data_IF_099701795036
#
_entry.id   IF_099701795036
#
_cell.length_a   1.000
_cell.length_b   1.000
_cell.length_c   1.000
_cell.angle_alpha   90.00
_cell.angle_beta   90.00
_cell.angle_gamma   90.00
#
_symmetry.space_group_name_H-M   'P 1'
#
loop_
_entity.id
_entity.type
_entity.pdbx_description
1 polymer ?
#
# COMPACT_ATOMS: atom_id res chain seq x y z
N UNK A 1 0.05 38.63 -3.92
CA UNK A 1 1.07 37.92 -3.34
C UNK A 1 1.39 36.57 -3.81
N UNK A 2 3.09 36.91 -4.17
CA UNK A 2 3.80 35.79 -4.38
C UNK A 2 4.27 35.23 -3.13
N UNK A 3 3.58 33.89 -2.63
CA UNK A 3 4.21 32.66 -1.36
C UNK A 3 5.54 33.09 -1.47
N UNK A 4 6.52 33.78 -0.33
CA UNK A 4 7.64 33.30 -0.50
C UNK A 4 8.06 32.20 0.14
N UNK A 5 8.75 31.75 -0.71
CA UNK A 5 9.26 29.84 -0.05
C UNK A 5 9.70 29.85 1.24
N UNK A 6 9.47 28.89 2.25
CA UNK A 6 10.03 28.80 3.33
C UNK A 6 11.35 28.81 3.37
N UNK A 7 11.50 27.68 2.40
CA UNK A 7 13.67 27.42 2.12
C UNK A 7 14.09 28.55 1.99
N UNK A 8 13.63 29.68 0.71
CA UNK A 8 13.99 30.80 0.86
C UNK A 8 14.43 31.92 1.80
N UNK A 9 13.17 31.86 2.73
CA UNK A 9 13.13 32.60 4.08
C UNK A 9 13.86 32.11 4.94
N UNK A 10 14.20 30.84 5.40
CA UNK A 10 15.07 30.26 5.83
C UNK A 10 16.42 30.67 5.71
N UNK A 11 17.03 30.87 4.60
CA UNK A 11 18.12 31.17 3.57
C UNK A 11 18.68 32.51 4.19
N UNK A 12 17.68 33.39 3.74
CA UNK A 12 17.76 34.55 3.77
C UNK A 12 17.95 35.00 5.86
N UNK A 13 17.52 34.14 6.34
CA UNK A 13 17.39 34.70 7.45
C UNK A 13 19.18 34.39 8.34
N UNK A 14 19.52 32.72 7.93
CA UNK A 14 20.67 32.36 8.38
C UNK A 14 21.98 33.17 7.83
N UNK A 15 21.46 34.02 6.58
CA UNK A 15 22.75 34.74 5.80
C UNK A 15 22.58 35.57 6.51
N UNK A 16 21.20 36.89 7.52
CA UNK A 16 21.22 38.07 8.02
C UNK A 16 21.91 37.78 9.18
N UNK A 17 21.99 36.69 9.71
CA UNK A 17 22.15 36.14 10.94
C UNK A 17 23.73 36.15 11.25
N UNK A 18 23.99 35.16 10.26
CA UNK A 18 25.91 35.23 10.03
C UNK A 18 25.90 37.08 9.71
N UNK A 19 25.68 37.83 9.39
CA UNK A 19 26.01 39.03 8.98
C UNK A 19 25.62 40.09 10.55
N UNK A 20 25.14 39.77 10.80
CA UNK A 20 24.54 40.31 12.13
C UNK A 20 25.48 40.36 13.17
N UNK A 21 26.24 38.53 13.27
CA UNK A 21 27.02 38.04 14.34
C UNK A 21 28.44 38.01 13.93
N UNK A 22 28.90 38.85 12.76
CA UNK A 22 30.49 39.38 12.51
C UNK A 22 30.98 38.01 11.76
N UNK A 23 30.45 36.94 10.89
CA UNK A 23 30.47 35.74 10.50
C UNK A 23 30.76 35.09 11.24
N UNK A 24 30.05 34.57 12.25
CA UNK A 24 29.94 33.47 13.15
C UNK A 24 28.59 32.22 12.24
N UNK A 25 29.52 30.99 11.43
CA UNK A 25 28.35 30.42 10.68
C UNK A 25 27.07 29.80 12.13
N UNK A 26 26.25 30.43 11.51
CA UNK A 26 24.99 29.93 12.19
C UNK A 26 24.29 28.71 11.85
N UNK A 27 24.08 27.35 12.30
CA UNK A 27 23.59 26.15 11.53
C UNK A 27 22.10 25.87 12.06
N UNK A 28 21.59 25.09 11.76
CA UNK A 28 20.47 24.53 11.98
C UNK A 28 20.33 24.22 13.99
N UNK A 29 21.56 23.80 14.39
CA UNK A 29 22.30 23.26 15.44
C UNK A 29 22.28 24.06 16.70
N UNK A 30 22.17 25.28 15.79
CA UNK A 30 22.04 26.69 16.93
C UNK A 30 20.96 27.03 17.26
N UNK A 31 19.73 26.55 16.55
CA UNK A 31 18.58 27.23 17.27
C UNK A 31 17.61 25.69 17.98
N UNK A 32 17.58 25.78 19.21
CA UNK A 32 16.56 25.02 20.01
C UNK A 32 15.24 25.38 20.38
N UNK A 33 14.11 25.28 19.02
CA UNK A 33 13.18 25.53 19.35
C UNK A 33 12.32 25.19 20.80
N UNK A 34 13.11 24.27 21.68
CA UNK A 34 12.64 24.07 22.85
C UNK A 34 12.26 25.61 23.86
N UNK A 35 13.21 26.45 23.25
CA UNK A 35 13.01 27.65 24.00
C UNK A 35 13.10 28.76 23.34
N UNK A 36 11.72 28.17 22.41
CA UNK A 36 10.54 29.28 22.00
C UNK A 36 9.50 29.52 22.94
N UNK A 37 9.45 30.64 23.57
CA UNK A 37 8.12 30.94 23.99
C UNK A 37 6.92 30.24 23.25
N UNK A 38 6.28 29.81 24.03
CA UNK A 38 5.04 28.73 23.61
C UNK A 38 3.79 29.59 23.36
N UNK A 39 3.38 30.79 23.76
CA UNK A 39 3.16 32.04 22.48
C UNK A 39 3.08 32.25 21.28
N UNK A 40 4.40 32.22 21.06
CA UNK A 40 5.10 32.81 19.42
C UNK A 40 5.32 31.33 18.67
N UNK A 41 4.55 29.73 19.45
CA UNK A 41 4.34 29.04 18.21
C UNK A 41 3.09 29.15 17.95
N UNK A 42 2.36 29.11 16.71
CA UNK A 42 1.41 28.93 15.69
C UNK A 42 0.50 28.02 16.61
N UNK A 43 -1.07 28.78 16.85
CA UNK A 43 -2.01 27.53 17.71
C UNK A 43 -2.74 27.22 16.63
N UNK A 44 -3.03 26.36 16.20
CA UNK A 44 -3.98 26.01 14.86
C UNK A 44 -5.33 25.12 15.51
N UNK A 45 -6.51 25.69 15.03
CA UNK A 45 -7.64 24.98 14.87
C UNK A 45 -8.19 24.54 14.21
N UNK A 46 -8.58 23.16 14.30
CA UNK A 46 -9.04 22.48 12.80
C UNK A 46 -10.66 22.70 13.00
N UNK A 47 -11.23 22.98 12.30
CA UNK A 47 -12.90 23.49 12.74
C UNK A 47 -13.71 22.22 11.54
N UNK A 48 -14.70 21.86 11.68
CA UNK A 48 -16.14 21.32 10.31
C UNK A 48 -16.41 22.62 9.85
N UNK A 49 -17.49 22.37 8.63
CA UNK A 49 -17.74 23.18 7.32
C UNK A 49 -18.73 24.40 8.10
N UNK A 50 -19.33 23.45 9.65
CA UNK A 50 -20.16 24.62 10.43
C UNK A 50 -19.58 25.05 11.64
N UNK A 51 -18.46 25.57 11.16
CA UNK A 51 -17.23 25.91 12.31
C UNK A 51 -17.05 25.06 13.81
N UNK A 52 -17.64 23.73 13.85
CA UNK A 52 -17.26 23.14 15.13
C UNK A 52 -15.76 22.85 15.25
N UNK A 53 -15.24 22.87 16.41
CA UNK A 53 -13.96 22.38 16.56
C UNK A 53 -13.97 20.89 15.90
N UNK A 54 -13.15 20.48 16.03
CA UNK A 54 -12.42 18.82 15.50
C UNK A 54 -11.43 18.72 16.43
N UNK A 55 -10.33 19.98 16.19
CA UNK A 55 -8.81 19.15 16.86
C UNK A 55 -8.35 20.49 16.96
N UNK A 56 -7.43 20.72 18.03
CA UNK A 56 -6.97 22.03 18.10
C UNK A 56 -5.24 21.74 18.71
N UNK A 57 -4.46 22.42 18.84
CA UNK A 57 -2.87 22.17 19.19
C UNK A 57 -1.90 22.75 18.34
N UNK A 58 -0.70 22.62 18.62
CA UNK A 58 0.21 23.43 17.99
C UNK A 58 1.42 22.44 17.15
N UNK A 59 1.42 21.40 17.12
CA UNK A 59 1.96 20.20 16.08
C UNK A 59 1.06 20.10 14.80
N UNK A 60 1.62 20.85 14.19
CA UNK A 60 0.82 20.48 12.88
C UNK A 60 0.56 19.09 11.99
N UNK A 61 1.49 18.16 12.07
CA UNK A 61 1.77 17.18 11.76
C UNK A 61 1.09 15.96 12.99
N UNK A 62 0.86 16.32 14.03
CA UNK A 62 -0.02 15.35 14.98
C UNK A 62 -1.41 15.80 14.57
N UNK A 63 -1.48 16.83 14.61
CA UNK A 63 -3.45 17.15 14.33
C UNK A 63 -3.45 17.03 12.48
N UNK A 64 -2.70 16.86 11.83
CA UNK A 64 -2.67 15.69 10.26
C UNK A 64 -2.77 14.28 10.42
N UNK A 65 -2.40 14.21 11.63
CA UNK A 65 -2.33 12.43 12.00
C UNK A 65 -4.19 12.36 12.48
N UNK A 66 -4.43 13.29 13.26
CA UNK A 66 -5.55 12.94 13.81
C UNK A 66 -6.84 13.16 13.17
N UNK A 67 -6.36 14.29 12.14
CA UNK A 67 -8.06 14.45 11.44
C UNK A 67 -7.76 13.83 9.87
N UNK A 68 -6.77 12.76 9.81
CA UNK A 68 -6.50 12.20 8.49
C UNK A 68 -7.61 11.07 8.61
N UNK A 69 -8.28 10.30 9.64
CA UNK A 69 -9.22 9.76 9.81
C UNK A 69 -10.88 10.40 9.49
N UNK A 70 -10.46 11.28 9.97
CA UNK A 70 -11.93 12.53 9.35
C UNK A 70 -11.61 12.85 7.77
N UNK A 71 -10.88 13.34 7.18
CA UNK A 71 -10.32 13.40 5.80
C UNK A 71 -10.76 12.71 4.81
N UNK A 72 -10.43 10.99 5.20
CA UNK A 72 -11.01 10.53 4.67
C UNK A 72 -11.86 9.53 4.51
N UNK A 73 -13.27 9.71 5.51
CA UNK A 73 -14.27 10.00 5.25
C UNK A 73 -14.98 10.75 3.90
N UNK A 74 -16.47 9.96 3.86
CA UNK A 74 -16.73 10.60 2.54
C UNK A 74 -17.92 11.56 3.03
N UNK A 75 -17.74 13.05 2.39
CA UNK A 75 -18.34 14.51 2.89
C UNK A 75 -20.19 14.27 2.11
N UNK A 76 -19.98 13.61 1.36
CA UNK A 76 -21.36 13.03 0.42
C UNK A 76 -21.42 11.85 -0.03
N UNK A 77 -22.79 11.51 0.36
CA UNK A 77 -23.26 10.66 -0.63
C UNK A 77 -24.05 10.25 -1.81
N UNK A 78 -24.07 10.33 -3.08
CA UNK A 78 -25.64 10.36 -3.68
C UNK A 78 -26.33 9.26 -3.46
N UNK A 79 -27.77 9.64 -3.16
CA UNK A 79 -28.25 8.88 -3.50
C UNK A 79 -28.43 7.89 -4.87
N UNK A 80 -28.22 6.40 -4.71
CA UNK A 80 -28.72 5.33 -5.48
C UNK A 80 -27.42 4.68 -6.05
N UNK A 81 -28.06 2.87 -5.98
CA UNK A 81 -26.50 1.99 -6.42
C UNK A 81 -26.50 2.39 -7.87
N UNK A 82 -25.72 2.07 -8.20
CA UNK A 82 -25.26 2.01 -9.91
C UNK A 82 -24.71 0.63 -10.32
N UNK A 83 -25.26 -0.22 -11.50
CA UNK A 83 -24.59 -1.25 -11.63
C UNK A 83 -24.04 -1.35 -12.77
N UNK A 84 -23.93 0.08 -13.79
CA UNK A 84 -23.31 0.64 -14.76
C UNK A 84 -22.50 1.95 -14.61
N UNK A 85 -21.66 2.25 -15.29
CA UNK A 85 -20.63 3.51 -14.90
C UNK A 85 -21.94 4.78 -15.39
N UNK A 86 -21.79 5.57 -13.86
CA UNK A 86 -23.04 6.68 -14.30
C UNK A 86 -22.74 8.02 -15.33
N UNK A 87 -24.07 8.16 -16.06
CA UNK A 87 -23.31 9.18 -16.85
C UNK A 87 -22.36 10.41 -16.78
N UNK A 88 -23.16 10.95 -15.67
CA UNK A 88 -22.80 12.31 -15.19
C UNK A 88 -21.43 12.31 -14.22
N UNK A 89 -20.87 11.32 -14.17
CA UNK A 89 -19.75 11.22 -12.84
C UNK A 89 -18.68 12.07 -13.40
N UNK A 90 -18.05 13.14 -12.83
CA UNK A 90 -17.23 13.90 -12.48
C UNK A 90 -15.99 13.88 -11.23
N UNK A 91 -15.04 12.90 -12.06
CA UNK A 91 -14.05 13.05 -11.00
C UNK A 91 -13.65 14.10 -9.48
N UNK A 92 -13.22 15.22 -10.57
CA UNK A 92 -12.68 16.50 -9.52
C UNK A 92 -14.17 17.53 -9.91
N UNK A 93 -14.44 17.87 -8.64
CA UNK A 93 -15.42 18.62 -8.35
C UNK A 93 -15.03 19.91 -8.01
N UNK A 94 -15.75 21.04 -7.69
CA UNK A 94 -15.36 22.13 -7.04
C UNK A 94 -16.45 22.10 -6.10
N UNK A 95 -16.14 23.00 -4.99
CA UNK A 95 -17.37 23.52 -4.21
C UNK A 95 -16.56 24.83 -3.68
N UNK A 96 -18.03 25.66 -3.67
CA UNK A 96 -17.71 27.12 -3.03
C UNK A 96 -18.20 27.32 -1.72
N UNK A 97 -17.21 26.73 -0.74
CA UNK A 97 -17.34 26.84 0.75
C UNK A 97 -17.00 28.51 1.30
N UNK A 98 -17.93 29.51 1.87
CA UNK A 98 -17.64 30.40 2.66
C UNK A 98 -16.90 31.23 1.65
N UNK A 99 -16.76 31.28 0.15
CA UNK A 99 -16.07 31.97 -0.23
C UNK A 99 -14.69 31.81 -0.73
N UNK A 100 -14.19 30.49 -0.45
CA UNK A 100 -13.28 30.06 -1.10
C UNK A 100 -13.41 28.72 -1.77
N UNK A 101 -12.66 28.37 -2.92
CA UNK A 101 -12.60 27.37 -4.01
C UNK A 101 -12.17 25.95 -3.34
N UNK A 102 -13.23 24.67 -2.35
CA UNK A 102 -12.70 23.94 -2.25
C UNK A 102 -12.22 22.89 -3.07
N UNK A 103 -11.47 22.18 -3.85
CA UNK A 103 -11.48 20.87 -4.24
C UNK A 103 -12.22 19.57 -3.74
N UNK A 104 -12.90 18.73 -4.44
CA UNK A 104 -13.22 17.69 -3.82
C UNK A 104 -13.57 16.70 -5.04
N UNK A 105 -13.30 15.50 -4.67
CA UNK A 105 -13.31 14.11 -5.48
C UNK A 105 -14.08 13.64 -5.31
N UNK A 106 -15.31 12.86 -6.45
CA UNK A 106 -16.19 12.30 -6.28
C UNK A 106 -15.25 10.74 -6.91
N UNK A 107 -15.84 9.36 -5.86
CA UNK A 107 -15.43 8.49 -5.84
C UNK A 107 -16.34 7.33 -6.53
N UNK A 108 -16.34 6.51 -7.03
CA UNK A 108 -17.21 5.35 -7.38
C UNK A 108 -17.01 4.00 -6.18
N UNK A 109 -17.85 3.82 -5.15
CA UNK A 109 -17.50 3.28 -4.02
C UNK A 109 -18.36 1.66 -4.11
N UNK A 110 -17.60 0.42 -3.86
CA UNK A 110 -18.40 -0.24 -4.07
C UNK A 110 -19.36 -0.36 -2.78
N UNK A 111 -20.59 -0.85 -2.91
CA UNK A 111 -21.68 -1.48 -1.51
C UNK A 111 -21.07 -2.32 -0.91
N UNK A 112 -20.28 -3.51 -1.28
CA UNK A 112 -19.86 -4.81 -0.76
C UNK A 112 -17.99 -4.64 -1.22
N UNK A 113 -17.16 -5.37 -0.50
CA UNK A 113 -15.98 -5.33 -0.58
C UNK A 113 -15.87 -6.55 -1.23
N UNK A 114 -14.71 -6.59 -2.40
CA UNK A 114 -14.78 -7.55 -3.50
C UNK A 114 -14.72 -8.73 -2.67
N UNK A 115 -13.71 -8.93 -1.61
CA UNK A 115 -13.99 -10.18 -0.89
C UNK A 115 -14.64 -10.74 -0.26
N UNK A 116 -15.86 -9.97 -0.47
CA UNK A 116 -17.04 -10.47 0.57
C UNK A 116 -18.36 -10.97 -0.16
N UNK A 117 -18.10 -10.84 -1.26
CA UNK A 117 -18.59 -10.97 -3.14
C UNK A 117 -19.26 -12.42 -2.96
N UNK A 118 -20.55 -12.54 -3.29
CA UNK A 118 -21.30 -14.23 -3.42
C UNK A 118 -21.59 -14.38 -4.64
N UNK A 119 -21.45 -15.48 -5.07
CA UNK A 119 -21.36 -16.37 -6.44
C UNK A 119 -22.54 -15.19 -7.32
N UNK A 120 -24.14 -14.66 -6.59
CA UNK A 120 -24.83 -14.32 -7.42
C UNK A 120 -24.99 -13.08 -6.86
N UNK A 121 -24.05 -12.24 -6.67
CA UNK A 121 -24.00 -10.76 -5.56
C UNK A 121 -24.33 -9.83 -6.99
N UNK A 122 -25.24 -8.89 -6.74
CA UNK A 122 -25.85 -7.70 -7.32
C UNK A 122 -25.12 -6.19 -6.93
N UNK A 123 -24.68 -6.69 -6.00
CA UNK A 123 -24.34 -5.14 -5.13
C UNK A 123 -23.53 -4.64 -6.33
N UNK A 124 -23.96 -3.05 -6.48
CA UNK A 124 -23.17 -2.15 -7.45
C UNK A 124 -22.29 -1.29 -6.46
N UNK A 125 -22.21 -0.11 -6.91
CA UNK A 125 -21.47 1.23 -6.74
C UNK A 125 -22.37 2.44 -6.27
N UNK A 126 -21.87 3.10 -5.58
CA UNK A 126 -22.60 4.33 -4.84
C UNK A 126 -21.28 5.78 -5.29
N UNK A 127 -21.61 7.06 -5.36
CA UNK A 127 -20.73 8.38 -5.98
C UNK A 127 -21.03 8.67 -4.23
N UNK A 128 -19.46 8.65 -3.98
CA UNK A 128 -18.89 9.50 -2.62
C UNK A 128 -18.43 10.34 -3.12
N UNK A 129 -18.03 11.50 -2.13
CA UNK A 129 -17.24 12.70 -2.43
C UNK A 129 -15.95 12.57 -0.63
N UNK A 130 -15.02 12.82 -1.22
CA UNK A 130 -13.99 13.15 -0.59
C UNK A 130 -13.00 14.49 -0.71
N UNK A 131 -12.97 14.95 0.65
CA UNK A 131 -11.60 15.61 0.27
C UNK A 131 -10.28 15.70 0.00
N UNK A 132 -9.89 14.30 0.25
CA UNK A 132 -8.71 13.65 0.36
C UNK A 132 -8.67 13.09 -1.40
N UNK A 133 -7.79 13.28 -2.28
CA UNK A 133 -7.22 13.09 -3.38
C UNK A 133 -7.26 11.36 -3.70
N UNK A 134 -5.73 10.77 -2.71
CA UNK A 134 -5.73 9.69 -2.88
C UNK A 134 -7.00 8.88 -2.37
N UNK A 135 -7.24 9.30 -1.63
CA UNK A 135 -8.33 8.07 -0.67
C UNK A 135 -9.56 7.99 -1.71
N UNK A 136 -9.96 9.13 -2.70
CA UNK A 136 -10.90 9.50 -3.99
C UNK A 136 -10.39 8.17 -4.88
N UNK A 137 -9.36 8.27 -4.90
CA UNK A 137 -8.78 7.21 -6.27
C UNK A 137 -8.48 5.95 -5.85
N UNK A 138 -8.88 5.59 -4.50
CA UNK A 138 -8.31 4.37 -4.23
C UNK A 138 -9.69 3.36 -3.72
N UNK A 139 -10.59 4.56 -3.47
CA UNK A 139 -12.09 4.01 -3.36
C UNK A 139 -12.57 3.82 -5.50
N UNK A 140 -12.03 4.67 -6.01
CA UNK A 140 -12.38 4.94 -7.09
C UNK A 140 -11.96 3.34 -7.87
N UNK A 141 -10.84 3.38 -7.25
CA UNK A 141 -10.33 1.73 -8.20
C UNK A 141 -11.26 0.80 -7.94
N UNK A 142 -11.75 0.34 -6.46
CA UNK A 142 -12.48 -0.72 -6.28
C UNK A 142 -13.42 -0.45 -6.59
N UNK A 143 -14.36 0.68 -7.36
CA UNK A 143 -15.36 0.46 -7.35
C UNK A 143 -15.51 0.44 -9.18
N UNK A 144 -14.57 0.89 -9.53
CA UNK A 144 -14.57 0.42 -11.09
C UNK A 144 -14.16 -1.28 -10.67
N UNK A 145 -13.33 -1.77 -10.84
CA UNK A 145 -12.93 -3.17 -10.52
C UNK A 145 -14.34 -3.68 -10.12
N UNK A 146 -15.28 -3.17 -9.53
CA UNK A 146 -16.94 -4.01 -8.96
C UNK A 146 -17.69 -4.13 -10.67
N UNK A 147 -17.28 -2.56 -11.23
CA UNK A 147 -18.47 -2.15 -12.50
C UNK A 147 -17.97 -3.22 -13.60
N UNK A 148 -16.69 -3.58 -13.93
CA UNK A 148 -16.15 -4.41 -14.23
C UNK A 148 -15.94 -5.99 -14.77
N UNK A 149 -16.08 -6.04 -13.27
CA UNK A 149 -16.16 -7.20 -13.04
C UNK A 149 -18.01 -7.66 -13.16
N UNK A 150 -18.97 -6.88 -12.94
CA UNK A 150 -20.08 -7.33 -13.56
C UNK A 150 -20.48 -7.55 -15.06
N UNK A 151 -19.03 -6.77 -16.24
CA UNK A 151 -19.37 -6.62 -17.29
C UNK A 151 -18.62 -7.87 -17.77
N UNK A 152 -17.79 -9.06 -17.05
CA UNK A 152 -17.02 -9.74 -17.35
C UNK A 152 -17.33 -11.32 -17.42
N UNK A 153 -18.55 -11.47 -16.94
CA UNK A 153 -19.15 -13.11 -16.62
C UNK A 153 -18.66 -13.71 -17.23
N UNK A 154 -18.88 -14.13 -18.51
CA UNK A 154 -18.27 -15.21 -19.12
C UNK A 154 -16.64 -15.29 -19.31
N UNK A 155 -15.78 -14.48 -19.52
CA UNK A 155 -14.41 -14.45 -19.24
C UNK A 155 -14.13 -14.57 -18.23
N UNK A 156 -14.58 -14.43 -16.82
CA UNK A 156 -14.49 -14.95 -15.43
C UNK A 156 -14.63 -16.09 -15.42
N UNK A 157 -15.52 -16.47 -15.70
CA UNK A 157 -16.34 -17.51 -15.66
C UNK A 157 -15.20 -19.11 -16.69
N UNK A 158 -14.48 -18.46 -17.60
CA UNK A 158 -13.56 -19.31 -18.45
C UNK A 158 -12.37 -19.09 -17.62
N UNK A 159 -11.83 -18.36 -17.08
CA UNK A 159 -10.70 -17.72 -16.07
C UNK A 159 -10.65 -18.82 -14.70
N UNK A 160 -12.07 -18.80 -14.15
CA UNK A 160 -12.15 -19.82 -13.01
C UNK A 160 -11.78 -21.59 -13.62
N UNK A 161 -12.32 -21.98 -14.39
CA UNK A 161 -12.07 -23.27 -15.03
C UNK A 161 -10.80 -23.51 -15.03
N UNK A 162 -9.52 -22.64 -15.35
CA UNK A 162 -7.79 -22.86 -15.53
C UNK A 162 -7.81 -23.27 -14.13
N UNK A 163 -8.01 -22.96 -13.26
CA UNK A 163 -7.63 -23.29 -11.80
C UNK A 163 -7.45 -24.88 -11.91
N UNK A 164 -6.03 -25.21 -11.94
CA UNK A 164 -5.66 -27.08 -11.61
C UNK A 164 -5.87 -27.54 -9.98
N UNK A 165 -5.97 -28.29 -9.96
CA UNK A 165 -6.85 -29.27 -8.77
C UNK A 165 -5.02 -29.14 -8.28
N UNK A 166 -3.25 -28.84 -8.53
CA UNK A 166 -2.32 -28.80 -7.59
C UNK A 166 -2.71 -27.74 -7.03
N UNK A 167 -2.81 -26.27 -7.57
CA UNK A 167 -2.84 -25.14 -6.61
C UNK A 167 -3.71 -25.00 -6.13
N UNK A 168 -5.47 -25.91 -6.22
CA UNK A 168 -6.48 -25.75 -5.28
C UNK A 168 -6.01 -26.05 -3.79
N UNK A 169 -5.13 -27.38 -4.25
CA UNK A 169 -4.82 -27.77 -3.05
C UNK A 169 -3.43 -27.23 -2.12
N UNK A 170 -2.63 -26.56 -2.94
CA UNK A 170 -1.55 -26.08 -2.35
C UNK A 170 -2.38 -24.48 -1.48
N UNK A 171 -3.34 -24.05 -2.15
CA UNK A 171 -4.23 -22.54 -1.57
C UNK A 171 -4.78 -23.34 0.16
N UNK A 172 -5.70 -24.53 0.04
CA UNK A 172 -6.91 -25.27 0.71
C UNK A 172 -6.24 -24.85 2.09
N UNK A 173 -4.93 -24.67 3.00
CA UNK A 173 -4.72 -24.77 4.45
C UNK A 173 -5.07 -23.07 4.55
N UNK A 174 -4.95 -22.04 3.63
CA UNK A 174 -5.08 -20.66 3.27
C UNK A 174 -6.90 -20.20 3.02
N UNK A 175 -7.74 -20.95 2.31
CA UNK A 175 -8.88 -20.84 1.89
C UNK A 175 -9.53 -21.81 1.24
N UNK A 176 -10.95 -21.66 1.03
CA UNK A 176 -11.36 -22.98 -0.01
C UNK A 176 -11.22 -22.26 -1.01
N UNK A 177 -12.12 -23.06 -2.64
CA UNK A 177 -11.93 -23.33 -3.96
C UNK A 177 -12.67 -21.81 -4.21
N UNK A 178 -13.90 -21.58 -3.46
CA UNK A 178 -14.68 -20.09 -3.78
C UNK A 178 -13.26 -18.86 -3.59
N UNK A 179 -12.74 -19.01 -2.19
CA UNK A 179 -12.00 -17.86 -2.21
C UNK A 179 -11.33 -17.87 -2.78
N UNK A 180 -10.02 -18.95 -3.36
CA UNK A 180 -9.07 -18.67 -4.23
C UNK A 180 -9.69 -18.31 -5.61
N UNK A 181 -10.83 -18.87 -6.20
CA UNK A 181 -11.27 -17.95 -7.67
C UNK A 181 -11.74 -16.50 -7.75
N UNK A 182 -12.40 -16.16 -6.37
CA UNK A 182 -12.10 -14.72 -5.95
C UNK A 182 -10.84 -14.01 -6.02
N UNK A 183 -9.91 -14.73 -5.48
CA UNK A 183 -8.40 -13.84 -5.48
C UNK A 183 -7.94 -13.85 -6.84
N UNK A 184 -7.98 -14.81 -7.95
CA UNK A 184 -7.49 -15.05 -8.77
C UNK A 184 -8.33 -13.73 -9.87
N UNK A 185 -9.71 -13.75 -9.76
CA UNK A 185 -10.63 -12.73 -10.46
C UNK A 185 -10.23 -10.97 -10.11
N UNK A 186 -9.81 -11.09 -8.85
CA UNK A 186 -9.39 -9.51 -8.48
C UNK A 186 -8.11 -9.19 -9.05
N UNK A 187 -7.37 -10.25 -8.32
CA UNK A 187 -5.66 -9.95 -8.79
C UNK A 187 -5.89 -9.59 -10.69
N UNK A 188 -6.35 -10.21 -11.44
CA UNK A 188 -6.41 -10.05 -12.64
C UNK A 188 -6.92 -9.31 -12.96
N UNK A 189 -8.18 -8.40 -12.83
CA UNK A 189 -8.82 -7.20 -12.51
C UNK A 189 -7.69 -5.91 -12.04
N UNK A 190 -7.14 -6.14 -10.86
CA UNK A 190 -5.84 -4.98 -10.56
C UNK A 190 -4.92 -4.89 -12.01
N UNK A 191 -4.55 -6.13 -12.15
CA UNK A 191 -3.12 -6.11 -12.89
C UNK A 191 -3.94 -5.39 -15.01
N UNK A 192 -5.24 -5.83 -14.46
CA UNK A 192 -5.63 -5.31 -16.24
C UNK A 192 -6.22 -3.65 -16.19
N UNK A 193 -6.78 -3.14 -15.09
CA UNK A 193 -7.02 -1.63 -14.86
C UNK A 193 -5.88 -0.85 -14.38
N UNK A 194 -5.52 -0.52 -15.39
CA UNK A 194 -3.52 0.24 -15.36
C UNK A 194 -4.25 1.52 -14.98
N UNK A 195 -5.49 2.28 -15.66
CA UNK A 195 -6.09 3.64 -15.51
C UNK A 195 -7.14 3.70 -15.15
N UNK A 196 -7.64 4.63 -14.24
CA UNK A 196 -8.74 4.80 -14.24
C UNK A 196 -9.66 5.62 -14.88
N UNK A 197 -10.49 5.09 -15.29
CA UNK A 197 -11.17 6.36 -16.32
C UNK A 197 -12.12 7.34 -15.06
N UNK A 198 -12.02 8.46 -15.63
CA UNK A 198 -13.18 9.37 -15.09
C UNK A 198 -14.48 10.05 -15.59
N UNK A 199 -14.82 9.56 -16.57
CA UNK A 199 -16.05 9.64 -17.22
C UNK A 199 -16.81 8.58 -18.07
N UNK A 200 -17.41 8.28 -18.30
CA UNK A 200 -18.26 7.21 -18.70
C UNK A 200 -18.00 6.15 -20.43
N UNK A 201 -17.30 7.31 -21.21
CA UNK A 201 -16.99 7.65 -22.72
C UNK A 201 -15.33 6.22 -22.31
N UNK A 202 -14.64 6.64 -21.07
CA UNK A 202 -13.34 6.54 -20.60
C UNK A 202 -13.76 5.12 -20.32
N UNK A 203 -14.81 4.95 -19.13
CA UNK A 203 -14.75 3.56 -18.81
C UNK A 203 -15.18 2.57 -20.38
N UNK A 204 -15.85 2.89 -21.23
CA UNK A 204 -16.20 1.85 -22.36
C UNK A 204 -15.05 1.76 -23.21
N UNK A 205 -14.19 2.68 -23.38
CA UNK A 205 -12.75 2.01 -23.82
C UNK A 205 -11.68 1.06 -23.22
N UNK A 206 -11.76 1.31 -21.43
CA UNK A 206 -11.36 0.65 -20.74
C UNK A 206 -11.48 -0.94 -20.99
N UNK A 207 -13.22 -0.85 -20.43
CA UNK A 207 -13.88 -1.99 -20.81
C UNK A 207 -13.90 -2.90 -22.03
N UNK A 208 -13.39 -2.39 -23.14
CA UNK A 208 -13.27 -2.99 -24.49
C UNK A 208 -11.79 -3.38 -24.51
N UNK A 209 -11.01 -2.51 -24.12
CA UNK A 209 -9.33 -3.22 -24.17
C UNK A 209 -9.00 -4.45 -22.74
N UNK A 210 -9.82 -3.96 -21.44
CA UNK A 210 -10.07 -4.95 -20.40
C UNK A 210 -10.51 -6.47 -21.28
N UNK A 211 -11.53 -6.76 -21.93
CA UNK A 211 -12.28 -7.76 -22.37
C UNK A 211 -11.02 -8.29 -23.57
N UNK A 212 -10.37 -7.26 -24.19
CA UNK A 212 -9.30 -8.54 -25.06
C UNK A 212 -7.95 -8.85 -24.23
N UNK A 213 -7.37 -7.91 -22.91
CA UNK A 213 -6.41 -8.76 -22.38
C UNK A 213 -6.51 -9.39 -21.24
N UNK A 214 -8.26 -9.49 -20.57
CA UNK A 214 -8.21 -10.54 -19.33
C UNK A 214 -7.97 -11.86 -19.21
N UNK A 215 -8.15 -12.48 -20.19
CA UNK A 215 -7.76 -13.79 -20.28
C UNK A 215 -6.24 -14.13 -20.16
N UNK A 216 -5.74 -13.43 -20.86
CA UNK A 216 -3.92 -13.28 -20.98
C UNK A 216 -3.10 -12.88 -19.62
N UNK A 217 -4.02 -11.77 -18.69
CA UNK A 217 -3.68 -11.15 -17.84
C UNK A 217 -3.87 -12.56 -16.67
N UNK A 218 -4.75 -13.02 -16.57
CA UNK A 218 -5.25 -14.22 -16.34
C UNK A 218 -4.40 -15.27 -15.85
N UNK A 219 -4.12 -15.76 -17.01
CA UNK A 219 -3.10 -16.92 -16.89
C UNK A 219 -1.80 -15.99 -16.77
N UNK A 220 -0.89 -15.12 -16.55
CA UNK A 220 -0.06 -14.78 -16.05
C UNK A 220 -0.18 -14.64 -14.72
N UNK A 221 -1.48 -14.07 -14.14
CA UNK A 221 -1.89 -13.95 -12.82
C UNK A 221 -1.78 -15.18 -12.30
N UNK A 222 -3.04 -16.34 -12.66
CA UNK A 222 -2.85 -17.74 -12.37
C UNK A 222 -1.20 -18.45 -12.45
N UNK A 223 -0.26 -18.15 -13.22
CA UNK A 223 1.39 -18.72 -13.63
C UNK A 223 1.19 -18.24 -11.82
N UNK A 224 1.35 -16.57 -12.04
CA UNK A 224 1.97 -15.83 -10.70
C UNK A 224 1.45 -16.80 -8.81
N UNK A 225 0.16 -16.99 -8.92
CA UNK A 225 -0.32 -17.81 -7.73
C UNK A 225 0.20 -19.25 -7.50
N UNK A 226 0.41 -19.86 -8.58
CA UNK A 226 0.31 -21.22 -8.43
C UNK A 226 1.87 -21.09 -8.00
N UNK A 227 2.77 -20.36 -8.59
CA UNK A 227 4.17 -20.17 -7.81
C UNK A 227 4.24 -19.68 -6.66
N UNK A 228 3.66 -18.98 -5.97
CA UNK A 228 3.21 -18.28 -4.67
C UNK A 228 2.86 -19.48 -3.91
N UNK A 229 1.93 -20.33 -4.03
CA UNK A 229 0.99 -21.14 -3.27
C UNK A 229 1.98 -21.99 -3.40
N UNK A 230 2.51 -22.52 -4.32
CA UNK A 230 3.34 -23.77 -3.89
C UNK A 230 5.01 -23.57 -3.35
N UNK A 231 5.50 -22.49 -3.63
CA UNK A 231 6.59 -22.38 -3.08
C UNK A 231 6.51 -22.13 -1.32
N UNK A 232 5.15 -21.17 -0.84
CA UNK A 232 4.70 -21.29 0.25
C UNK A 232 4.55 -22.80 1.04
N UNK A 233 4.06 -23.60 0.78
CA UNK A 233 3.43 -25.12 1.16
C UNK A 233 4.96 -25.70 0.98
N UNK A 234 5.91 -25.31 0.42
CA UNK A 234 7.57 -25.93 0.32
C UNK A 234 8.26 -25.07 1.52
N UNK A 235 7.86 -24.12 1.56
CA UNK A 235 8.48 -23.36 3.03
C UNK A 235 8.09 -23.84 4.42
N UNK A 236 6.92 -24.00 4.19
CA UNK A 236 6.23 -24.87 5.61
C UNK A 236 6.27 -25.75 5.57
N UNK A 237 6.51 -26.94 5.00
CA UNK A 237 6.67 -27.91 4.80
C UNK A 237 8.78 -28.18 5.31
N UNK A 238 9.55 -27.18 4.86
CA UNK A 238 10.38 -27.31 4.87
C UNK A 238 11.08 -26.48 6.83
N UNK A 239 10.01 -25.64 7.20
CA UNK A 239 9.83 -25.12 9.01
C UNK A 239 9.62 -26.71 9.52
N UNK A 240 8.75 -26.95 9.36
CA UNK A 240 8.43 -28.12 10.14
C UNK A 240 9.42 -29.06 10.49
N UNK A 241 10.30 -29.51 9.75
CA UNK A 241 11.52 -30.91 9.88
C UNK A 241 12.47 -30.10 11.02
N UNK A 242 12.58 -28.51 10.87
CA UNK A 242 13.92 -27.48 11.64
C UNK A 242 13.73 -28.08 13.16
N UNK A 243 14.57 -28.39 13.77
CA UNK A 243 14.89 -28.47 15.35
C UNK A 243 14.33 -26.67 15.71
N UNK A 244 13.70 -26.73 16.51
CA UNK A 244 13.19 -25.51 17.02
C UNK A 244 14.43 -25.05 18.11
N UNK A 245 15.23 -25.92 18.73
CA UNK A 245 15.57 -25.58 19.63
C UNK A 245 17.43 -25.08 19.32
N UNK A 246 17.92 -25.34 17.68
CA UNK A 246 18.87 -24.72 17.22
C UNK A 246 18.05 -23.83 16.46
N UNK A 247 17.35 -23.85 15.32
CA UNK A 247 16.90 -22.75 14.58
C UNK A 247 15.74 -22.31 14.84
N UNK A 248 15.25 -22.13 16.42
CA UNK A 248 13.94 -21.54 16.57
C UNK A 248 14.11 -19.73 15.95
N UNK A 249 14.84 -18.74 16.39
CA UNK A 249 14.90 -17.71 16.32
C UNK A 249 15.38 -17.55 14.54
N UNK A 250 15.55 -18.10 13.84
CA UNK A 250 15.41 -17.89 12.34
C UNK A 250 14.40 -18.53 11.16
N UNK A 251 13.74 -19.29 12.33
CA UNK A 251 12.09 -19.90 11.83
C UNK A 251 11.46 -18.84 12.07
N UNK A 252 11.51 -18.09 13.63
CA UNK A 252 10.68 -17.29 14.00
C UNK A 252 10.70 -16.07 12.81
N UNK A 253 12.51 -15.65 12.49
CA UNK A 253 12.00 -14.41 11.40
C UNK A 253 11.48 -15.15 10.30
N UNK A 254 11.74 -16.10 9.88
CA UNK A 254 10.64 -16.37 8.71
C UNK A 254 9.40 -16.66 8.17
N UNK A 255 8.65 -16.67 9.54
CA UNK A 255 7.22 -16.86 9.84
C UNK A 255 6.44 -14.99 9.98
N UNK A 256 7.47 -14.29 10.34
CA UNK A 256 7.55 -12.81 10.76
C UNK A 256 7.31 -12.86 9.35
N UNK A 257 8.34 -12.71 8.31
CA UNK A 257 8.22 -12.52 6.98
C UNK A 257 7.31 -12.76 6.17
N UNK A 258 6.70 -14.22 6.70
CA UNK A 258 5.46 -14.78 5.59
C UNK A 258 4.08 -14.43 6.25
N UNK A 259 4.34 -13.82 7.84
CA UNK A 259 2.60 -13.14 7.86
C UNK A 259 2.51 -11.62 7.42
N UNK A 260 4.03 -10.85 7.46
CA UNK A 260 4.23 -9.37 6.51
C UNK A 260 3.44 -9.71 5.13
N UNK A 261 3.70 -10.83 4.36
CA UNK A 261 2.95 -11.33 3.32
C UNK A 261 1.33 -11.53 2.99
N UNK A 262 1.16 -12.26 4.46
CA UNK A 262 -0.35 -11.93 4.09
C UNK A 262 -1.28 -13.13 3.58
N UNK A 263 -0.60 -13.94 3.20
CA UNK A 263 -0.59 -15.00 1.64
C UNK A 263 -2.49 -15.55 1.47
N UNK A 264 -3.14 -15.35 2.77
CA UNK A 264 -3.95 -15.81 2.52
C UNK A 264 -5.22 -14.37 2.12
N UNK A 265 -4.94 -13.16 1.76
CA UNK A 265 -5.66 -12.19 1.49
C UNK A 265 -4.81 -10.98 1.03
N UNK A 266 -3.51 -11.22 0.29
CA UNK A 266 -2.76 -10.40 0.02
C UNK A 266 -3.08 -9.85 -1.14
N UNK A 267 -3.65 -10.15 -2.14
CA UNK A 267 -4.35 -8.86 -3.47
C UNK A 267 -5.43 -8.07 -3.15
N UNK A 268 -5.77 -8.32 -2.41
CA UNK A 268 -6.89 -7.20 -1.33
C UNK A 268 -6.31 -6.09 -0.68
N UNK A 269 -5.25 -6.36 -0.01
CA UNK A 269 -4.45 -5.49 0.86
C UNK A 269 -2.95 -4.59 -0.07
N UNK A 270 -2.40 -5.78 -1.25
CA UNK A 270 -1.03 -4.81 -1.77
C UNK A 270 -1.39 -4.67 -3.10
N UNK A 271 -1.08 -3.82 -3.49
CA UNK A 271 -1.31 -3.69 -5.07
C UNK A 271 0.10 -4.41 -5.62
N UNK A 272 -0.61 -4.56 -7.11
CA UNK A 272 -0.09 -5.54 -8.25
C UNK A 272 1.75 -5.54 -8.27
N UNK A 273 1.98 -4.54 -7.81
CA UNK A 273 3.40 -3.84 -8.15
C UNK A 273 4.43 -4.82 -6.59
N UNK A 274 3.64 -4.63 -5.75
CA UNK A 274 4.18 -5.69 -4.97
C UNK A 274 3.95 -6.78 -4.55
N UNK A 275 2.43 -8.04 -4.65
CA UNK A 275 2.56 -8.89 -4.65
C UNK A 275 3.16 -10.20 -5.92
N UNK A 276 3.41 -9.30 -7.21
CA UNK A 276 4.23 -9.77 -7.95
C UNK A 276 5.36 -10.31 -8.25
N UNK A 277 5.71 -9.58 -6.98
CA UNK A 277 7.38 -10.17 -6.33
C UNK A 277 7.53 -11.07 -5.58
N UNK A 278 6.53 -11.77 -5.14
CA UNK A 278 6.29 -12.12 -4.15
C UNK A 278 7.29 -13.91 -4.85
N UNK A 279 7.17 -14.34 -5.77
CA UNK A 279 7.41 -15.49 -6.16
C UNK A 279 8.89 -15.58 -6.12
N UNK A 280 9.31 -14.35 -6.16
CA UNK A 280 11.14 -14.03 -6.07
C UNK A 280 10.96 -14.41 -4.45
N UNK A 281 10.43 -13.48 -4.06
CA UNK A 281 10.59 -13.21 -2.17
C UNK A 281 10.77 -14.42 -1.66
N UNK A 282 9.59 -15.77 -2.04
CA UNK A 282 9.84 -17.26 -1.35
C UNK A 282 10.57 -17.90 -1.98
N UNK A 283 10.80 -17.82 -3.41
CA UNK A 283 12.36 -18.57 -3.57
C UNK A 283 13.61 -18.28 -2.89
N UNK A 284 13.90 -16.64 -2.82
CA UNK A 284 14.92 -16.32 -1.69
C UNK A 284 14.58 -17.07 -0.37
N UNK A 285 13.81 -17.23 0.30
CA UNK A 285 13.17 -18.10 1.05
C UNK A 285 13.71 -19.63 1.38
N UNK A 286 13.50 -20.04 0.20
CA UNK A 286 13.90 -21.63 -0.04
C UNK A 286 15.26 -21.46 -0.32
N UNK A 287 16.11 -20.71 -0.71
CA UNK A 287 17.40 -20.87 -0.79
C UNK A 287 18.31 -20.47 0.16
N UNK A 288 17.58 -19.88 1.52
CA UNK A 288 17.96 -19.59 2.92
C UNK A 288 17.80 -20.83 3.53
N UNK A 289 16.49 -21.13 3.52
CA UNK A 289 16.25 -22.32 4.44
C UNK A 289 17.38 -23.95 3.54
N UNK A 290 17.55 -24.11 2.51
CA UNK A 290 18.55 -24.66 1.81
C UNK A 290 19.63 -24.85 2.72
N UNK A 291 20.08 -23.65 3.18
CA UNK A 291 21.36 -23.22 3.39
C UNK A 291 21.62 -23.22 4.85
N UNK A 292 20.59 -22.94 5.73
CA UNK A 292 20.19 -22.53 7.31
C UNK A 292 21.06 -23.50 7.95
N UNK A 293 21.02 -24.71 7.50
CA UNK A 293 21.59 -25.94 8.44
C UNK A 293 23.51 -25.98 8.48
N UNK A 294 23.95 -25.39 7.59
CA UNK A 294 25.60 -25.07 7.22
C UNK A 294 25.41 -24.00 7.54
N UNK A 295 24.59 -22.63 7.87
CA UNK A 295 25.00 -21.21 7.98
C UNK A 295 24.46 -20.81 9.01
N UNK A 296 23.97 -21.29 9.91
CA UNK A 296 23.24 -20.44 11.36
C UNK A 296 24.03 -19.32 11.88
N UNK A 297 25.23 -19.13 11.71
CA UNK A 297 25.29 -18.28 12.52
C UNK A 297 26.08 -16.91 11.63
N UNK A 298 25.83 -16.96 10.66
CA UNK A 298 25.86 -16.05 9.01
C UNK A 298 24.11 -15.30 9.62
N UNK A 299 23.13 -16.82 9.31
CA UNK A 299 21.85 -16.78 9.95
C UNK A 299 21.28 -15.50 10.47
N UNK A 300 21.82 -16.50 11.86
CA UNK A 300 21.75 -15.15 12.79
C UNK A 300 22.16 -14.04 12.97
N UNK A 301 23.60 -13.83 12.57
CA UNK A 301 24.05 -12.36 12.15
C UNK A 301 23.01 -11.22 11.16
N UNK A 302 22.75 -12.20 10.20
CA UNK A 302 21.71 -11.20 9.19
C UNK A 302 20.43 -10.75 9.95
N UNK A 303 19.73 -12.11 10.47
CA UNK A 303 18.78 -11.32 11.61
C UNK A 303 18.74 -10.07 12.30
N UNK A 304 20.46 -9.85 12.64
CA UNK A 304 20.28 -8.54 13.74
C UNK A 304 20.17 -7.20 12.91
N UNK A 305 20.47 -7.52 11.68
CA UNK A 305 20.70 -6.75 10.43
C UNK A 305 19.18 -6.06 9.71
N UNK A 306 18.17 -7.13 10.21
CA UNK A 306 16.88 -7.06 9.48
C UNK A 306 16.01 -6.72 10.19
N UNK A 307 16.34 -7.38 11.60
CA UNK A 307 14.93 -7.04 12.72
C UNK A 307 14.32 -5.54 13.19
N UNK A 308 15.59 -4.68 13.01
CA UNK A 308 15.45 -3.24 13.22
C UNK A 308 14.48 -2.84 12.24
N UNK A 309 14.04 -3.03 11.23
CA UNK A 309 13.15 -3.15 9.87
C UNK A 309 12.15 -3.57 9.93
N UNK A 310 12.03 -4.78 10.19
CA UNK A 310 10.57 -5.65 10.88
C UNK A 310 10.01 -4.81 11.52
N UNK A 311 10.44 -4.64 12.91
CA UNK A 311 9.85 -3.96 14.14
C UNK A 311 9.33 -2.69 12.77
N UNK A 312 9.82 -1.54 12.50
CA UNK A 312 9.30 -0.61 11.50
C UNK A 312 8.42 -0.63 10.79
N UNK A 313 8.73 -1.86 9.71
CA UNK A 313 7.40 -2.43 8.84
C UNK A 313 6.06 -2.44 10.03
N UNK A 314 6.47 -3.64 10.47
CA UNK A 314 5.08 -4.03 11.34
C UNK A 314 4.15 -2.61 12.47
N UNK A 315 5.40 -1.61 12.90
CA UNK A 315 4.04 -0.85 13.89
C UNK A 315 3.40 0.13 12.96
N UNK A 316 4.37 0.57 11.06
CA UNK A 316 3.60 1.38 10.32
C UNK A 316 2.69 1.07 9.28
N UNK A 317 2.72 -0.23 9.68
CA UNK A 317 1.80 -1.13 8.48
C UNK A 317 0.48 -0.74 7.43
N UNK A 318 0.30 0.00 8.04
CA UNK A 318 -0.88 1.20 7.71
C UNK A 318 -0.75 2.37 7.45
N UNK A 319 0.34 3.06 7.21
CA UNK A 319 0.89 4.18 6.48
C UNK A 319 1.02 3.38 4.99
N UNK A 320 0.77 4.25 4.25
CA UNK A 320 0.89 3.97 2.47
C UNK A 320 2.67 4.23 2.17
N UNK A 321 3.18 5.06 2.92
CA UNK A 321 4.63 5.50 2.80
C UNK A 321 5.58 3.94 2.94
N UNK A 322 5.12 3.08 3.73
CA UNK A 322 5.67 2.20 4.24
C UNK A 322 6.38 0.84 3.48
N UNK A 323 5.26 0.61 2.48
CA UNK A 323 5.34 0.17 1.09
C UNK A 323 6.74 0.19 0.54
N UNK A 324 7.58 1.54 0.53
CA UNK A 324 8.65 1.52 0.03
C UNK A 324 9.76 0.74 0.38
N UNK A 325 9.40 1.51 1.74
CA UNK A 325 10.23 0.07 2.99
C UNK A 325 10.18 -0.83 2.92
N UNK A 326 8.74 -1.46 3.15
CA UNK A 326 8.60 -3.01 2.61
C UNK A 326 9.72 -3.59 1.42
N UNK A 327 9.05 -3.02 0.40
CA UNK A 327 9.76 -3.24 -0.76
C UNK A 327 11.67 -3.60 -0.50
N UNK A 328 12.12 -2.65 0.00
CA UNK A 328 13.43 -2.62 -0.04
C UNK A 328 13.81 -3.54 1.45
N UNK A 329 13.61 -3.69 2.01
CA UNK A 329 13.44 -4.74 3.43
C UNK A 329 13.49 -5.81 2.60
N UNK A 330 12.49 -6.02 1.36
CA UNK A 330 13.17 -7.65 0.69
C UNK A 330 14.26 -7.56 0.27
N UNK A 331 14.58 -6.90 -0.51
CA UNK A 331 15.80 -6.31 -1.17
C UNK A 331 17.05 -6.70 -0.29
N UNK A 332 16.68 -6.16 0.80
CA UNK A 332 17.85 -6.43 1.90
C UNK A 332 17.81 -7.99 1.99
N UNK A 333 16.94 -8.55 2.56
CA UNK A 333 17.01 -10.10 2.99
C UNK A 333 17.48 -10.96 1.64
N UNK A 334 17.35 -10.97 0.31
CA UNK A 334 18.01 -11.24 -0.82
C UNK A 334 19.31 -10.91 -0.08
N UNK A 335 20.07 -9.75 -0.52
CA UNK A 335 20.82 -9.71 -0.27
C UNK A 335 22.07 -10.32 0.90
N UNK A 336 21.54 -10.28 2.18
CA UNK A 336 22.14 -11.09 3.21
C UNK A 336 21.89 -12.90 3.50
N UNK A 337 20.57 -13.39 3.06
CA UNK A 337 20.07 -14.65 3.23
C UNK A 337 20.51 -15.46 2.03
N UNK A 338 20.41 -14.78 0.15
CA UNK A 338 19.87 -15.61 -0.36
C UNK A 338 20.90 -15.81 -1.62
N UNK A 339 22.23 -15.33 -1.47
CA UNK A 339 23.28 -14.51 -2.40
C UNK A 339 23.56 -16.67 -3.46
N UNK A 340 23.65 -16.55 -4.80
CA UNK A 340 24.14 -15.30 -5.25
C UNK A 340 22.75 -14.92 -6.16
N UNK A 341 22.05 -15.05 -5.55
CA UNK A 341 20.41 -14.26 -5.78
C UNK A 341 20.89 -12.80 -6.07
N UNK A 342 20.32 -12.09 -7.37
CA UNK A 342 20.68 -10.74 -7.26
C UNK A 342 19.89 -9.24 -6.82
N UNK A 343 19.75 -8.47 -6.10
CA UNK A 343 18.79 -7.88 -5.90
C UNK A 343 18.62 -6.56 -6.82
N UNK A 344 17.71 -6.19 -7.45
CA UNK A 344 16.86 -5.55 -8.16
C UNK A 344 17.41 -4.40 -8.07
N UNK A 345 17.61 -3.73 -6.59
CA UNK A 345 18.33 -2.47 -6.39
C UNK A 345 19.57 -2.49 -5.41
N UNK A 346 20.75 -1.67 -5.88
CA UNK A 346 21.71 -1.95 -4.36
C UNK A 346 21.24 -1.39 -3.42
N UNK A 347 21.38 -2.33 -2.31
CA UNK A 347 20.72 -2.51 -0.82
C UNK A 347 22.12 -2.52 0.06
N UNK A 348 21.48 -1.48 1.25
CA UNK A 348 22.87 -1.66 2.35
C UNK A 348 21.69 -0.72 3.90
N UNK A 349 22.10 -1.53 4.88
CA UNK A 349 21.49 -1.06 6.13
C UNK A 349 21.48 0.42 6.07
N UNK A 350 22.24 1.20 5.47
CA UNK A 350 22.89 2.18 5.51
C UNK A 350 21.35 2.91 4.60
N UNK A 351 21.35 2.54 3.30
CA UNK A 351 20.58 3.10 2.38
C UNK A 351 18.61 2.68 2.91
N UNK A 352 18.28 1.99 3.72
CA UNK A 352 17.63 1.78 4.14
C UNK A 352 16.94 3.20 5.41
N UNK A 353 18.56 3.32 6.05
CA UNK A 353 18.45 4.23 7.06
C UNK A 353 17.66 5.47 6.50
N UNK A 354 18.42 6.21 5.28
CA UNK A 354 18.36 7.16 4.17
C UNK A 354 17.05 7.45 3.78
N UNK A 355 16.31 5.93 3.23
CA UNK A 355 14.94 5.70 2.82
C UNK A 355 14.29 6.39 3.93
N UNK A 356 14.03 5.94 5.23
CA UNK A 356 13.42 5.97 6.85
C UNK A 356 13.11 7.53 6.87
N UNK A 357 14.77 7.80 6.80
CA UNK A 357 14.85 9.11 7.18
C UNK A 357 13.80 10.31 6.16
N UNK A 358 14.15 10.23 4.83
CA UNK A 358 13.15 11.08 3.88
C UNK A 358 11.42 10.28 3.73
N UNK A 359 11.15 8.99 4.32
CA UNK A 359 9.54 8.60 4.47
C UNK A 359 9.32 9.79 5.70
N UNK A 360 9.70 10.00 6.64
CA UNK A 360 9.36 10.71 7.70
C UNK A 360 7.80 10.00 8.48
N UNK A 361 8.19 9.32 8.47
CA UNK A 361 7.36 8.05 9.35
C UNK A 361 7.58 8.00 10.93
N UNK A 362 6.71 8.48 11.84
CA UNK A 362 6.79 8.78 12.98
C UNK A 362 5.84 9.64 13.95
#
# INVERSE_FOLDING_TARGET
>A
MKGIDAVHLREHLFSYLAFALRGEQITEKDFSFERIDQYLIPFIKVVDEKGKLIAQGRDLDELKARCRVETHRPVQQQQGEFQTFPENFVFEASQKVTGVIVKQYQALVPTKRFAELEAKDESGVVIQTFNDQDEAIKQHREGVIRLVHMQLGDLIRQLKKQISKPLALAYSPLGDRAKLEQMLVYATLQVSIQKLPKNAAEFQQLLTETKKQFLANGQQTLSDLTEIFTQWQQIRRELLVLDQTIFGRSVDDIEDQLDLMSLANFVYSQPPEIWQEYPRYLKALLLRLDRLPNNLQRDLAAIDDVDPWMDKVFKFKNDPKIKELYLMLEELRISLFSQPMKTKLPISPTRLQKLWDRLAIG
#
